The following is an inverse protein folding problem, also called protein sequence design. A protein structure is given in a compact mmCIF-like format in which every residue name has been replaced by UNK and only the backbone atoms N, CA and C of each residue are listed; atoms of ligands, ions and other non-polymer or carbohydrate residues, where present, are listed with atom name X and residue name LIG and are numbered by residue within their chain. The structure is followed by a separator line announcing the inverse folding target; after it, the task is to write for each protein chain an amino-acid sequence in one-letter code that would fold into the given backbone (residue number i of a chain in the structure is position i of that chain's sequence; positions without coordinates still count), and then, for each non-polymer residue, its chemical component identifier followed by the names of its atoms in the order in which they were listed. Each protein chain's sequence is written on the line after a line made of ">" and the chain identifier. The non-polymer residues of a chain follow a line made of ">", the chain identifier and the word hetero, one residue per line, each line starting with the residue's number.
data_IF_240120537670
#
_entry.id   IF_240120537670
#
_cell.length_a   1.000
_cell.length_b   1.000
_cell.length_c   1.000
_cell.angle_alpha   90.00
_cell.angle_beta   90.00
_cell.angle_gamma   90.00
#
_symmetry.space_group_name_H-M   'P 1'
#
loop_
_entity.id
_entity.type
_entity.pdbx_description
1 polymer ?
#
# COMPACT_ATOMS: atom_id res chain seq x y z
N UNK A 1 16.57 18.64 20.95
CA UNK A 1 15.67 16.85 20.34
C UNK A 1 16.58 17.41 18.76
N UNK A 2 17.84 17.08 18.04
CA UNK A 2 18.52 17.49 17.19
C UNK A 2 17.92 16.38 15.71
N UNK A 3 17.02 16.94 14.94
CA UNK A 3 16.54 17.07 13.39
C UNK A 3 17.73 16.73 12.73
N UNK A 4 18.66 15.49 12.58
CA UNK A 4 19.33 15.25 11.64
C UNK A 4 18.72 15.24 10.26
N UNK A 5 18.97 16.20 9.15
CA UNK A 5 18.59 16.48 8.33
C UNK A 5 19.71 15.74 6.89
N UNK A 6 19.14 14.40 6.38
CA UNK A 6 19.72 13.57 5.65
C UNK A 6 19.97 14.57 4.29
N UNK A 7 21.39 15.23 4.05
CA UNK A 7 21.65 16.38 3.04
C UNK A 7 21.34 15.30 1.59
N UNK A 8 20.77 15.91 0.80
CA UNK A 8 20.79 15.04 -0.67
C UNK A 8 21.74 15.52 -1.05
N UNK A 9 22.29 14.65 -2.04
CA UNK A 9 23.30 15.15 -2.87
C UNK A 9 22.88 16.45 -3.78
N UNK A 10 23.34 17.77 -3.11
CA UNK A 10 23.49 19.24 -3.97
C UNK A 10 23.98 18.54 -5.24
N UNK A 11 23.20 19.46 -6.43
CA UNK A 11 24.15 19.53 -8.15
C UNK A 11 24.64 20.12 -8.18
N UNK A 12 26.26 20.26 -7.87
CA UNK A 12 27.34 21.28 -8.31
C UNK A 12 26.92 21.49 -9.41
N UNK A 13 26.56 23.01 -9.47
CA UNK A 13 26.65 24.30 -10.78
C UNK A 13 27.77 24.25 -11.13
N UNK A 14 27.46 23.98 -12.25
CA UNK A 14 29.13 24.50 -13.51
C UNK A 14 29.65 25.78 -12.86
N UNK A 15 30.52 26.10 -12.02
CA UNK A 15 31.61 27.29 -12.25
C UNK A 15 32.31 27.53 -13.64
N UNK A 16 32.80 28.22 -14.30
CA UNK A 16 33.71 28.57 -15.24
C UNK A 16 34.91 28.13 -15.11
N UNK A 17 35.47 27.57 -15.66
CA UNK A 17 36.73 26.93 -15.48
C UNK A 17 37.50 28.17 -16.47
N UNK A 18 38.47 28.28 -15.28
CA UNK A 18 40.04 29.08 -15.05
C UNK A 18 41.09 27.93 -15.82
N UNK A 19 41.69 28.20 -16.45
CA UNK A 19 42.72 27.46 -17.56
C UNK A 19 44.41 27.96 -16.51
N UNK A 20 43.79 26.93 -15.90
CA UNK A 20 45.26 26.45 -15.17
C UNK A 20 45.15 25.21 -14.68
N UNK A 21 46.24 24.36 -16.24
CA UNK A 21 46.15 22.67 -15.70
C UNK A 21 46.52 22.29 -14.20
N UNK A 22 45.53 21.89 -13.10
CA UNK A 22 45.85 20.89 -11.83
C UNK A 22 44.62 19.98 -12.19
N UNK A 23 44.68 19.29 -12.41
CA UNK A 23 44.58 17.99 -12.34
C UNK A 23 44.00 17.57 -10.57
N UNK A 24 42.29 17.94 -10.76
CA UNK A 24 41.73 17.73 -9.41
C UNK A 24 41.69 16.32 -9.13
N UNK A 25 42.61 15.55 -8.76
CA UNK A 25 42.39 14.80 -7.99
C UNK A 25 41.16 13.60 -7.53
N UNK A 26 40.39 13.86 -8.11
CA UNK A 26 38.65 14.07 -7.35
C UNK A 26 38.71 12.82 -6.69
N UNK A 27 38.78 12.39 -5.48
CA UNK A 27 39.07 11.07 -4.56
C UNK A 27 37.98 10.38 -4.92
N UNK A 28 36.87 9.07 -5.49
CA UNK A 28 35.93 9.05 -5.68
C UNK A 28 34.76 8.70 -3.85
N UNK A 29 33.66 10.28 -4.02
CA UNK A 29 33.42 10.16 -2.12
C UNK A 29 32.45 8.87 -2.16
N UNK A 30 32.27 8.30 -1.12
CA UNK A 30 31.84 7.55 -0.54
C UNK A 30 30.08 7.84 -0.74
N UNK A 31 29.45 6.41 -1.08
CA UNK A 31 28.09 6.90 -1.82
C UNK A 31 27.19 5.50 -0.95
N UNK A 32 26.14 5.59 -0.74
CA UNK A 32 24.92 4.60 -0.11
C UNK A 32 23.83 4.25 -1.24
N UNK A 33 23.61 3.38 -1.39
CA UNK A 33 22.15 3.12 -2.01
C UNK A 33 21.11 2.52 -1.91
N UNK A 34 19.85 2.07 -1.86
CA UNK A 34 19.02 1.18 -1.52
C UNK A 34 18.31 0.54 -2.72
N UNK A 35 17.95 -0.69 -2.66
CA UNK A 35 17.11 -1.47 -3.49
C UNK A 35 16.00 -1.09 -3.90
N UNK A 36 15.11 -0.22 -2.98
CA UNK A 36 14.11 0.14 -3.08
C UNK A 36 13.74 1.39 -1.97
N UNK A 37 13.67 2.75 -3.30
CA UNK A 37 13.33 3.98 -2.60
C UNK A 37 11.65 4.15 -2.58
N UNK A 38 10.83 3.63 -2.41
CA UNK A 38 9.81 3.34 -2.07
C UNK A 38 9.38 1.94 -2.27
N UNK A 39 8.30 1.62 -1.16
CA UNK A 39 7.28 0.63 -1.25
C UNK A 39 5.60 0.56 -0.75
N UNK A 40 4.78 0.36 -1.02
CA UNK A 40 3.27 0.16 -0.56
C UNK A 40 3.09 -1.31 -0.21
N UNK A 41 3.17 -1.53 0.98
CA UNK A 41 3.33 -2.77 1.93
C UNK A 41 1.59 -2.71 2.42
N UNK A 42 1.09 -4.46 2.76
CA UNK A 42 -0.24 -4.18 3.85
C UNK A 42 0.46 -4.17 5.41
N UNK A 43 -0.45 -4.21 6.54
CA UNK A 43 -0.50 -4.65 7.34
C UNK A 43 -0.17 -5.70 7.87
N UNK A 44 0.89 -6.12 8.52
CA UNK A 44 1.70 -7.68 8.84
C UNK A 44 3.08 -8.09 8.13
N UNK A 45 3.47 -7.16 6.83
CA UNK A 45 4.05 -7.44 5.49
C UNK A 45 5.75 -7.42 6.30
N UNK A 46 6.34 -8.38 5.74
CA UNK A 46 7.52 -7.66 6.17
C UNK A 46 8.68 -7.54 4.49
N UNK A 47 9.20 -6.40 4.51
CA UNK A 47 9.80 -6.50 3.35
C UNK A 47 11.46 -6.48 3.39
N UNK A 48 12.18 -6.57 2.59
CA UNK A 48 13.94 -6.53 2.79
C UNK A 48 14.26 -5.34 2.00
N UNK A 49 14.76 -4.43 2.90
CA UNK A 49 15.81 -3.27 2.27
C UNK A 49 17.56 -3.90 2.49
N UNK A 50 18.13 -3.66 1.31
CA UNK A 50 19.11 -4.08 1.06
C UNK A 50 19.70 -2.98 0.33
N UNK A 51 21.47 -3.00 0.86
CA UNK A 51 22.40 -1.34 1.06
C UNK A 51 23.36 -2.03 -0.19
N UNK A 52 23.67 -1.16 -0.97
CA UNK A 52 24.63 -1.28 -1.53
C UNK A 52 25.90 -0.07 -1.07
N UNK A 53 27.12 -0.19 -1.11
CA UNK A 53 27.90 0.70 -0.40
C UNK A 53 29.15 1.20 -1.49
N UNK A 54 29.72 2.08 -1.61
CA UNK A 54 30.46 2.18 -2.73
C UNK A 54 32.05 3.05 -2.16
N UNK A 55 33.22 3.23 -2.31
CA UNK A 55 33.79 3.92 -1.86
C UNK A 55 33.96 4.59 -0.87
N UNK A 56 33.60 3.89 0.94
CA UNK A 56 33.52 3.65 1.97
C UNK A 56 34.15 2.45 2.82
N UNK A 57 34.78 3.03 3.55
CA UNK A 57 35.57 2.26 4.75
C UNK A 57 34.88 2.10 6.02
N UNK A 58 33.73 2.16 5.64
CA UNK A 58 32.58 1.75 7.11
C UNK A 58 31.41 0.86 6.29
N UNK A 59 31.46 -0.49 6.89
CA UNK A 59 30.30 -1.50 6.25
C UNK A 59 29.21 -1.24 7.07
N UNK A 60 29.34 -0.94 8.29
CA UNK A 60 28.46 -0.81 9.53
C UNK A 60 27.16 0.06 8.91
N UNK A 61 25.84 -0.10 9.09
CA UNK A 61 24.64 0.41 8.63
C UNK A 61 24.18 0.67 9.73
N UNK A 62 23.72 1.92 10.17
CA UNK A 62 22.51 2.03 11.33
C UNK A 62 21.26 2.39 10.32
N UNK A 63 20.19 1.95 11.03
CA UNK A 63 18.93 1.35 10.44
C UNK A 63 18.00 2.16 11.28
N UNK A 64 17.41 3.14 10.52
CA UNK A 64 15.88 4.33 11.46
C UNK A 64 15.00 4.38 11.13
N UNK A 65 13.57 4.33 11.43
CA UNK A 65 12.56 4.54 11.20
C UNK A 65 12.15 5.74 11.49
N UNK A 66 11.72 6.53 11.01
CA UNK A 66 10.96 8.03 11.29
C UNK A 66 9.33 8.06 11.91
N UNK A 67 8.93 6.69 11.87
CA UNK A 67 7.00 6.55 12.61
C UNK A 67 7.67 5.33 12.67
N UNK A 68 7.97 4.60 14.06
CA UNK A 68 8.13 3.29 14.12
C UNK A 68 7.05 2.20 14.63
N UNK A 69 5.69 3.36 14.99
CA UNK A 69 3.98 2.70 14.77
C UNK A 69 3.79 2.31 13.45
N UNK A 70 4.39 3.23 12.84
CA UNK A 70 4.03 2.37 11.16
C UNK A 70 4.49 1.11 10.70
N UNK A 71 6.21 1.57 10.58
CA UNK A 71 6.85 0.39 10.28
C UNK A 71 7.70 0.59 11.49
N UNK A 72 8.25 -0.80 11.62
CA UNK A 72 9.82 -0.83 12.20
C UNK A 72 10.80 -1.51 11.02
N UNK A 73 12.29 -1.06 11.52
CA UNK A 73 13.55 -2.07 10.68
C UNK A 73 14.17 -2.79 12.23
N UNK A 74 14.95 -3.60 11.22
CA UNK A 74 16.13 -4.70 12.10
C UNK A 74 17.16 -4.05 11.66
N UNK A 75 18.27 -4.61 12.25
CA UNK A 75 19.93 -4.45 11.92
C UNK A 75 20.12 -4.80 10.53
N UNK A 76 19.05 -5.55 10.03
CA UNK A 76 19.72 -6.72 8.60
C UNK A 76 18.91 -5.62 7.72
N UNK A 77 18.00 -4.83 8.03
CA UNK A 77 17.43 -4.25 6.77
C UNK A 77 15.87 -5.08 6.44
N UNK A 78 16.06 -5.67 7.56
CA UNK A 78 14.14 -6.35 7.21
C UNK A 78 13.61 -4.98 8.23
N UNK A 79 12.36 -4.44 7.29
CA UNK A 79 11.36 -3.65 7.61
C UNK A 79 10.11 -4.69 7.80
N UNK A 80 9.04 -4.46 8.74
CA UNK A 80 7.97 -5.04 9.63
C UNK A 80 7.18 -3.81 9.73
N UNK A 81 6.09 -3.76 8.58
CA UNK A 81 4.95 -3.13 8.53
C UNK A 81 3.69 -3.19 9.77
N UNK A 82 3.51 -2.51 10.35
CA UNK A 82 2.59 -2.56 11.69
C UNK A 82 1.47 -1.61 11.98
N UNK A 83 0.99 -0.64 11.36
CA UNK A 83 0.17 0.12 11.35
C UNK A 83 -0.45 1.02 9.98
N UNK A 84 -1.56 1.91 9.53
CA UNK A 84 -1.32 2.57 8.71
C UNK A 84 -1.36 3.82 8.34
N UNK A 85 -0.22 4.00 7.27
CA UNK A 85 0.28 5.79 7.63
C UNK A 85 1.98 5.43 6.65
N UNK A 86 2.33 5.86 6.75
CA UNK A 86 3.70 6.29 6.00
C UNK A 86 4.86 6.10 6.69
N UNK A 87 5.59 6.15 6.80
CA UNK A 87 7.15 5.67 7.57
C UNK A 87 8.16 6.23 6.42
N UNK A 88 9.47 6.83 6.77
CA UNK A 88 10.74 7.08 6.31
C UNK A 88 11.58 6.32 7.03
N UNK A 89 12.47 5.04 6.15
CA UNK A 89 13.35 4.21 6.61
C UNK A 89 14.63 4.71 5.94
N UNK A 90 15.65 5.23 7.24
CA UNK A 90 16.72 5.63 6.72
C UNK A 90 17.90 4.40 6.98
N UNK A 91 18.92 4.17 5.91
CA UNK A 91 19.82 3.15 6.47
C UNK A 91 21.07 4.54 6.12
N UNK A 92 21.93 4.85 7.16
CA UNK A 92 23.69 5.55 7.39
C UNK A 92 24.34 4.91 7.60
N UNK A 93 25.78 5.57 7.05
CA UNK A 93 26.82 4.71 6.91
C UNK A 93 27.32 4.55 8.41
N UNK A 94 27.61 4.23 9.40
CA UNK A 94 28.20 4.60 10.88
C UNK A 94 29.36 5.30 11.18
N UNK A 95 29.79 6.19 11.76
CA UNK A 95 30.47 7.18 11.89
C UNK A 95 30.10 8.33 10.78
N UNK A 96 29.10 8.43 10.01
CA UNK A 96 29.46 9.57 8.34
C UNK A 96 28.06 9.85 8.44
N UNK A 97 27.92 10.99 7.98
CA UNK A 97 26.73 11.69 7.47
C UNK A 97 25.51 11.12 6.31
N UNK A 98 26.57 10.17 5.82
CA UNK A 98 26.10 9.36 4.58
C UNK A 98 24.63 8.63 4.72
N UNK A 99 23.76 8.83 4.01
CA UNK A 99 22.71 8.10 4.09
C UNK A 99 21.50 7.87 2.71
N UNK A 100 20.74 6.69 2.92
CA UNK A 100 19.70 6.50 1.63
C UNK A 100 18.97 6.44 2.65
N UNK A 101 17.50 7.07 2.01
CA UNK A 101 15.90 6.86 2.75
C UNK A 101 15.18 6.00 1.61
N UNK A 102 14.50 4.97 2.16
CA UNK A 102 12.92 4.44 1.65
C UNK A 102 11.88 4.98 2.08
N UNK A 103 10.41 5.71 1.03
CA UNK A 103 9.34 5.49 1.81
C UNK A 103 8.73 4.69 1.63
N UNK A 104 8.60 3.88 2.84
CA UNK A 104 7.20 2.89 3.53
C UNK A 104 5.79 3.03 3.78
N UNK A 105 5.18 3.13 2.81
CA UNK A 105 3.53 3.41 3.05
C UNK A 105 2.83 1.73 3.14
N UNK A 106 2.40 1.77 4.19
CA UNK A 106 1.17 0.95 5.12
C UNK A 106 0.13 1.36 4.48
N UNK A 107 -0.79 -0.12 3.91
CA UNK A 107 -1.60 0.44 3.48
C UNK A 107 -2.80 -0.86 4.87
N UNK A 108 -3.96 0.01 5.06
CA UNK A 108 -4.86 -1.47 6.14
C UNK A 108 -5.98 -1.70 5.24
N UNK A 109 -5.42 -2.68 4.59
CA UNK A 109 -6.64 -3.52 3.46
C UNK A 109 -6.28 -4.69 3.97
N UNK A 110 -7.27 -5.71 3.63
CA UNK A 110 -6.83 -6.99 3.71
C UNK A 110 -7.45 -7.64 2.51
N UNK A 111 -6.68 -8.38 1.97
CA UNK A 111 -6.68 -9.35 0.73
C UNK A 111 -7.60 -10.59 1.04
N UNK A 112 -8.43 -10.89 0.51
CA UNK A 112 -9.40 -12.11 1.08
C UNK A 112 -9.97 -12.51 -0.77
N UNK A 113 -9.72 -14.01 -0.37
CA UNK A 113 -10.91 -14.91 -1.50
C UNK A 113 -11.77 -14.85 -1.42
N UNK A 114 -12.73 -14.24 -2.27
CA UNK A 114 -14.67 -14.38 -1.94
C UNK A 114 -15.41 -15.10 -3.23
N UNK A 115 -16.12 -15.60 -2.92
CA UNK A 115 -17.56 -15.94 -4.28
C UNK A 115 -18.05 -14.59 -4.54
N UNK A 116 -18.08 -15.00 -5.81
CA UNK A 116 -19.18 -13.42 -5.96
C UNK A 116 -20.60 -14.03 -6.51
N UNK A 117 -21.42 -13.62 -6.76
CA UNK A 117 -22.60 -14.29 -7.24
C UNK A 117 -22.94 -12.15 -7.85
N UNK A 118 -24.22 -12.65 -8.94
CA UNK A 118 -24.62 -11.13 -9.25
C UNK A 118 -26.04 -10.98 -9.45
N UNK A 119 -27.12 -10.01 -8.73
CA UNK A 119 -28.35 -10.34 -8.75
C UNK A 119 -28.32 -8.10 -9.54
N UNK A 120 -29.85 -8.12 -9.36
CA UNK A 120 -30.48 -7.26 -10.31
C UNK A 120 -32.04 -6.67 -9.30
N UNK A 121 -31.70 -5.73 -9.24
CA UNK A 121 -33.52 -5.19 -8.20
C UNK A 121 -34.39 -4.98 -8.40
N UNK A 122 -34.53 -6.36 -9.44
CA UNK A 122 -35.98 -6.50 -10.38
C UNK A 122 -36.58 -7.80 -9.66
N UNK A 123 -38.00 -7.83 -10.03
CA UNK A 123 -38.96 -8.64 -9.45
C UNK A 123 -38.69 -9.78 -9.48
N UNK A 124 -37.73 -10.54 -10.53
CA UNK A 124 -37.78 -11.61 -10.77
C UNK A 124 -36.44 -12.12 -9.71
N UNK A 125 -34.96 -11.31 -9.55
CA UNK A 125 -34.20 -11.60 -8.58
C UNK A 125 -34.22 -11.19 -7.25
N UNK A 126 -35.35 -10.11 -6.46
CA UNK A 126 -35.22 -9.80 -5.59
C UNK A 126 -36.35 -10.06 -5.01
N UNK A 127 -37.66 -10.95 -5.77
CA UNK A 127 -38.65 -10.76 -5.26
C UNK A 127 -39.43 -9.43 -4.51
N UNK A 128 -40.19 -9.83 -3.74
CA UNK A 128 -41.02 -8.86 -2.36
C UNK A 128 -40.09 -7.80 -2.03
N UNK A 129 -38.07 -7.88 -2.30
CA UNK A 129 -37.53 -6.71 -1.91
C UNK A 129 -37.33 -6.23 -3.53
N UNK A 130 -37.82 -6.18 -4.40
CA UNK A 130 -37.83 -5.74 -5.86
C UNK A 130 -37.87 -4.08 -5.32
N UNK A 131 -36.83 -3.18 -5.82
CA UNK A 131 -37.07 -1.55 -5.74
C UNK A 131 -37.10 -1.07 -4.48
N UNK A 132 -36.72 -2.02 -3.53
CA UNK A 132 -36.34 -1.79 -2.03
C UNK A 132 -34.90 -0.81 -1.85
N UNK A 133 -34.64 -0.16 -1.29
CA UNK A 133 -33.66 0.23 -0.15
C UNK A 133 -32.61 -0.81 -0.06
N UNK A 134 -31.60 -0.71 -0.39
CA UNK A 134 -30.29 -1.34 0.76
C UNK A 134 -29.85 -1.70 2.19
N UNK A 135 -29.24 -2.74 2.73
CA UNK A 135 -29.41 -2.20 4.30
C UNK A 135 -29.24 -1.15 5.06
N UNK A 136 -28.08 -0.58 4.18
CA UNK A 136 -27.61 0.92 4.47
C UNK A 136 -28.16 2.19 4.27
N UNK A 137 -29.99 1.91 3.43
CA UNK A 137 -30.87 2.74 3.25
C UNK A 137 -30.56 3.70 1.92
N UNK A 138 -29.67 2.90 1.15
CA UNK A 138 -29.23 3.49 0.11
C UNK A 138 -30.07 2.35 -1.35
N UNK A 139 -30.24 3.66 -2.53
CA UNK A 139 -30.49 2.40 -3.95
C UNK A 139 -29.36 1.90 -4.28
N UNK A 140 -29.94 0.40 -4.41
CA UNK A 140 -28.91 0.04 -5.08
C UNK A 140 -28.12 0.36 -6.74
N UNK A 141 -27.08 0.42 -6.89
CA UNK A 141 -26.42 0.30 -8.46
C UNK A 141 -25.53 -0.38 -8.94
N UNK A 142 -25.89 -0.46 -9.80
CA UNK A 142 -25.11 -1.74 -10.55
C UNK A 142 -23.41 -0.75 -10.72
N UNK A 143 -22.02 -2.00 -10.44
CA UNK A 143 -20.62 -1.51 -10.23
C UNK A 143 -20.55 -0.55 -9.32
N UNK A 144 -21.37 -0.76 -8.25
CA UNK A 144 -21.64 0.07 -7.06
C UNK A 144 -21.55 -0.52 -5.67
N UNK A 145 -22.77 -1.18 -5.71
CA UNK A 145 -23.37 -1.53 -4.55
C UNK A 145 -23.22 -3.10 -4.52
N UNK A 146 -22.49 -3.48 -3.37
CA UNK A 146 -22.40 -5.08 -3.05
C UNK A 146 -23.09 -5.54 -1.87
N UNK A 147 -24.09 -6.55 -2.00
CA UNK A 147 -24.16 -7.04 -0.71
C UNK A 147 -23.14 -8.39 0.35
N UNK A 148 -23.14 -7.70 1.18
CA UNK A 148 -22.07 -8.56 2.24
C UNK A 148 -22.35 -9.31 3.50
N UNK A 149 -21.70 -10.40 3.74
CA UNK A 149 -22.05 -10.66 5.50
C UNK A 149 -21.23 -9.06 6.38
N UNK A 150 -22.23 -8.01 6.55
CA UNK A 150 -21.85 -7.44 7.50
C UNK A 150 -20.58 -7.67 8.57
N UNK A 151 -20.84 -9.12 9.38
CA UNK A 151 -20.45 -9.22 10.47
C UNK A 151 -18.28 -9.90 10.03
N UNK A 152 -18.46 -9.38 8.67
CA UNK A 152 -16.79 -10.13 7.91
C UNK A 152 -16.83 -8.93 7.20
N UNK A 153 -17.68 -8.19 6.11
CA UNK A 153 -17.51 -7.05 5.55
C UNK A 153 -18.30 -5.78 6.79
N UNK A 154 -18.08 -4.72 7.13
CA UNK A 154 -18.92 -3.83 7.65
C UNK A 154 -19.54 -2.92 6.71
N UNK A 155 -20.79 -2.78 6.63
CA UNK A 155 -21.61 -1.45 5.94
C UNK A 155 -20.48 -0.13 5.85
N UNK A 156 -20.83 0.06 4.34
CA UNK A 156 -20.09 1.33 4.32
C UNK A 156 -18.29 0.98 3.57
N UNK A 157 -17.63 -0.36 3.87
CA UNK A 157 -16.40 -0.54 3.61
C UNK A 157 -16.38 -0.69 1.95
N UNK A 158 -14.99 0.00 1.19
CA UNK A 158 -14.75 0.09 0.03
C UNK A 158 -13.90 -1.65 -0.66
N UNK A 159 -14.43 -2.02 -1.22
CA UNK A 159 -14.25 -3.58 -1.27
C UNK A 159 -13.94 -3.43 -3.35
N UNK A 160 -12.53 -3.53 -3.34
CA UNK A 160 -11.93 -3.65 -4.82
C UNK A 160 -11.98 -5.47 -5.57
N UNK A 161 -13.06 -5.54 -6.20
CA UNK A 161 -12.55 -6.64 -6.98
C UNK A 161 -12.56 -6.84 -8.57
N UNK A 162 -11.67 -6.96 -8.78
CA UNK A 162 -11.17 -6.73 -10.45
C UNK A 162 -10.92 -5.39 -10.43
N UNK A 163 -11.23 -4.46 -11.35
CA UNK A 163 -10.48 -3.30 -11.47
C UNK A 163 -11.49 -2.15 -11.07
N UNK A 164 -12.66 -3.17 -10.29
CA UNK A 164 -14.11 -2.06 -9.96
C UNK A 164 -14.10 -1.72 -8.45
N UNK A 165 -13.86 -0.39 -8.07
CA UNK A 165 -14.46 -0.65 -6.58
C UNK A 165 -15.76 -0.29 -6.25
N UNK A 166 -16.36 -1.44 -5.50
CA UNK A 166 -17.51 -0.80 -4.82
C UNK A 166 -18.04 -0.60 -3.51
N UNK A 167 -18.71 -0.51 -2.93
CA UNK A 167 -19.35 -0.21 -2.10
C UNK A 167 -20.22 -1.09 -1.15
N UNK A 168 -19.82 -1.88 0.49
CA UNK A 168 -20.77 -2.43 1.03
C UNK A 168 -21.97 -2.01 1.30
N UNK A 169 -23.45 -1.96 0.89
CA UNK A 169 -24.66 -0.96 1.38
C UNK A 169 -25.51 -2.36 1.15
N UNK A 170 -25.36 -3.07 1.08
CA UNK A 170 -26.30 -4.43 1.70
C UNK A 170 -26.55 -5.80 2.25
N UNK A 171 -26.98 -6.07 2.36
CA UNK A 171 -26.96 -7.86 3.06
C UNK A 171 -28.17 -8.69 2.71
N UNK A 172 -27.45 -9.91 2.40
CA UNK A 172 -28.72 -10.92 2.10
C UNK A 172 -28.77 -12.23 2.87
N UNK A 173 -29.74 -12.25 3.09
CA UNK A 173 -30.07 -14.17 3.89
C UNK A 173 -28.89 -15.24 3.44
N UNK A 174 -28.59 -15.43 1.91
CA UNK A 174 -27.46 -16.45 1.09
C UNK A 174 -26.55 -15.97 1.53
N UNK A 175 -26.28 -14.44 1.91
CA UNK A 175 -24.56 -13.59 1.82
C UNK A 175 -24.10 -13.94 3.28
N UNK A 176 -23.46 -14.85 3.46
CA UNK A 176 -22.53 -14.87 4.74
C UNK A 176 -21.28 -15.76 4.38
N UNK A 177 -20.44 -15.17 5.54
CA UNK A 177 -19.22 -15.67 5.01
C UNK A 177 -18.27 -14.73 4.13
N UNK A 178 -17.71 -15.15 3.50
CA UNK A 178 -16.85 -14.72 2.17
C UNK A 178 -17.20 -14.86 1.13
N UNK A 179 -18.45 -14.70 1.00
CA UNK A 179 -19.98 -14.63 -0.21
C UNK A 179 -20.15 -12.97 -0.33
N UNK A 180 -19.73 -12.70 -1.36
CA UNK A 180 -20.68 -11.09 -2.03
C UNK A 180 -21.31 -11.18 -3.11
N UNK A 181 -22.26 -10.34 -3.24
CA UNK A 181 -23.29 -10.40 -4.39
C UNK A 181 -23.22 -9.02 -4.64
N UNK A 182 -23.07 -8.77 -6.15
CA UNK A 182 -22.55 -7.72 -7.09
C UNK A 182 -24.04 -7.20 -7.78
N UNK A 183 -24.37 -5.64 -7.24
CA UNK A 183 -25.77 -5.26 -8.09
C UNK A 183 -25.40 -5.26 -9.38
N UNK A 184 -26.24 -5.69 -10.66
CA UNK A 184 -25.86 -6.25 -11.84
C UNK A 184 -27.21 -5.23 -12.65
N UNK A 185 -27.12 -5.04 -13.50
CA UNK A 185 -27.93 -3.84 -14.47
C UNK A 185 -28.95 -5.26 -15.38
N UNK A 186 -29.48 -5.93 -15.06
CA UNK A 186 -30.11 -6.46 -16.05
C UNK A 186 -30.46 -8.30 -15.90
N UNK A 187 -30.42 -8.95 -16.03
CA UNK A 187 -31.35 -10.54 -15.63
C UNK A 187 -29.31 -11.00 -15.15
N UNK A 188 -30.09 -11.97 -14.05
CA UNK A 188 -29.27 -12.76 -13.33
C UNK A 188 -28.15 -13.45 -14.42
N UNK A 189 -26.49 -13.19 -14.16
CA UNK A 189 -25.72 -14.04 -14.78
C UNK A 189 -25.23 -14.97 -13.66
N UNK A 190 -25.12 -16.12 -14.19
CA UNK A 190 -24.57 -17.06 -13.11
C UNK A 190 -23.61 -16.87 -12.40
N UNK A 191 -23.15 -17.74 -11.22
CA UNK A 191 -22.12 -18.27 -10.55
C UNK A 191 -21.02 -17.59 -10.96
N UNK A 192 -19.86 -16.69 -10.66
CA UNK A 192 -19.18 -16.45 -11.43
C UNK A 192 -17.55 -16.68 -10.40
N UNK A 193 -16.66 -16.63 -10.93
CA UNK A 193 -15.47 -17.45 -10.22
C UNK A 193 -14.88 -16.59 -8.96
N UNK A 194 -14.17 -17.14 -8.45
CA UNK A 194 -13.04 -16.72 -7.14
C UNK A 194 -12.32 -15.66 -7.58
N UNK A 195 -12.99 -14.29 -7.11
CA UNK A 195 -11.66 -13.37 -7.41
C UNK A 195 -11.04 -12.69 -5.64
N UNK A 196 -9.68 -12.41 -5.83
CA UNK A 196 -9.19 -11.86 -4.73
C UNK A 196 -9.85 -10.64 -4.29
N UNK A 197 -10.57 -10.28 -3.40
CA UNK A 197 -11.33 -8.65 -2.74
C UNK A 197 -10.49 -8.15 -2.10
N UNK A 198 -10.00 -7.14 -1.91
CA UNK A 198 -8.81 -5.97 -1.74
C UNK A 198 -10.26 -5.03 -0.78
N UNK A 199 -9.92 -4.95 0.33
CA UNK A 199 -11.06 -3.72 1.45
C UNK A 199 -9.96 -2.81 1.66
N UNK A 200 -10.57 -1.32 1.50
CA UNK A 200 -10.11 -0.67 1.45
C UNK A 200 -10.54 0.64 3.12
#
# INVERSE_FOLDING_TARGET
>A
MLSFLCLFPQKVSAQQINSNNTQLNVQPQASIRLNKVGSVVERGDKIKLRVNISNSRSKKIIWTSSKKRVATVKRNGQVTAKDKGTAVITARIAGTGICAQSVVTVKNYITMRVRTTGYCNCRSCAGKWAGCMTASGKRPRAKHTIAVDKRLIPLGTKVKIGKIVYTAEDTGGAIKGKRIDETVNGKKTGTFKLFDGEYY
#
